data_IF_304445938958
#
_entry.id   IF_304445938958
#
_cell.length_a   1.000
_cell.length_b   1.000
_cell.length_c   1.000
_cell.angle_alpha   90.00
_cell.angle_beta   90.00
_cell.angle_gamma   90.00
#
_symmetry.space_group_name_H-M   'P 1'
#
loop_
_entity.id
_entity.type
_entity.pdbx_description
1 polymer ?
#
# COMPACT_ATOMS: atom_id res chain seq x y z
N UNK A 1 -27.25 8.71 -47.18
CA UNK A 1 -27.07 9.51 -46.78
C UNK A 1 -27.42 9.69 -45.03
N UNK A 2 -28.39 10.17 -44.58
CA UNK A 2 -28.15 10.28 -43.20
C UNK A 2 -28.44 8.84 -42.17
N UNK A 3 -28.59 7.93 -42.33
CA UNK A 3 -28.22 6.59 -42.00
C UNK A 3 -26.79 6.17 -42.28
N UNK A 4 -26.18 6.87 -43.25
CA UNK A 4 -24.75 6.72 -43.43
C UNK A 4 -24.00 7.38 -42.69
N UNK A 5 -24.48 8.37 -42.48
CA UNK A 5 -23.62 9.88 -41.63
C UNK A 5 -23.57 9.30 -40.14
N UNK A 6 -24.93 9.09 -40.04
CA UNK A 6 -25.25 8.46 -38.11
C UNK A 6 -24.18 7.35 -38.21
N UNK A 7 -23.87 6.60 -38.76
CA UNK A 7 -23.28 5.21 -38.64
C UNK A 7 -21.59 5.58 -38.75
N UNK A 8 -21.19 6.56 -39.51
CA UNK A 8 -20.01 7.13 -40.03
C UNK A 8 -19.63 7.81 -38.55
N UNK A 9 -20.78 8.52 -37.22
CA UNK A 9 -20.46 9.32 -36.46
C UNK A 9 -20.48 8.64 -35.07
N UNK A 10 -21.12 7.80 -35.01
CA UNK A 10 -21.62 6.12 -34.45
C UNK A 10 -19.52 5.78 -34.50
N UNK A 11 -19.58 5.23 -35.48
CA UNK A 11 -18.05 4.23 -35.78
C UNK A 11 -16.86 5.12 -35.01
N UNK A 12 -17.12 6.52 -35.29
CA UNK A 12 -15.99 8.09 -34.91
C UNK A 12 -15.89 7.38 -33.73
N UNK A 13 -16.79 7.70 -32.55
CA UNK A 13 -17.01 8.28 -31.14
C UNK A 13 -16.69 6.90 -30.63
N UNK A 14 -16.93 5.57 -31.32
CA UNK A 14 -16.34 4.39 -30.85
C UNK A 14 -14.81 4.10 -30.53
N UNK A 15 -14.18 5.27 -31.75
CA UNK A 15 -13.10 4.85 -31.89
C UNK A 15 -12.02 5.97 -31.20
N UNK A 16 -12.82 6.85 -31.19
CA UNK A 16 -12.03 7.85 -29.91
C UNK A 16 -12.06 7.14 -28.64
N UNK A 17 -13.56 6.89 -28.00
CA UNK A 17 -13.70 6.24 -26.81
C UNK A 17 -12.72 5.23 -26.42
N UNK A 18 -12.40 3.91 -27.54
CA UNK A 18 -11.11 3.13 -27.73
C UNK A 18 -9.46 3.78 -27.24
N UNK A 19 -9.36 4.62 -28.23
CA UNK A 19 -8.49 5.37 -28.07
C UNK A 19 -8.43 5.90 -26.82
N UNK A 20 -9.00 6.99 -26.22
CA UNK A 20 -9.49 7.07 -24.45
C UNK A 20 -8.94 6.41 -23.82
N UNK A 21 -9.82 5.09 -23.49
CA UNK A 21 -9.44 3.96 -22.77
C UNK A 21 -7.93 3.57 -23.03
N UNK A 22 -7.71 3.36 -24.31
CA UNK A 22 -5.72 2.85 -24.33
C UNK A 22 -4.82 4.10 -23.60
N UNK A 23 -5.68 5.31 -23.88
CA UNK A 23 -4.20 6.28 -23.35
C UNK A 23 -4.69 6.07 -21.35
N UNK A 24 -5.67 5.87 -21.24
CA UNK A 24 -6.14 5.86 -19.81
C UNK A 24 -5.14 4.51 -19.05
N UNK A 25 -5.20 3.59 -19.60
CA UNK A 25 -4.44 2.28 -19.25
C UNK A 25 -3.32 2.04 -19.01
N UNK A 26 -2.69 2.85 -20.69
CA UNK A 26 -1.13 2.79 -20.22
C UNK A 26 -0.80 4.35 -19.43
N UNK A 27 -1.53 5.17 -19.06
CA UNK A 27 -1.51 5.90 -17.85
C UNK A 27 -1.59 5.47 -16.67
N UNK A 28 -2.38 4.58 -16.46
CA UNK A 28 -2.46 3.27 -15.13
C UNK A 28 -1.08 2.42 -15.31
N UNK A 29 -0.71 2.03 -15.99
CA UNK A 29 0.51 1.48 -16.72
C UNK A 29 1.59 1.59 -16.04
N UNK A 30 1.94 2.98 -16.65
CA UNK A 30 3.03 3.96 -16.12
C UNK A 30 3.15 4.07 -14.75
N UNK A 31 2.19 4.35 -14.39
CA UNK A 31 2.02 4.69 -12.48
C UNK A 31 1.78 3.16 -11.83
N UNK A 32 1.99 1.96 -12.43
CA UNK A 32 2.07 0.72 -12.05
C UNK A 32 3.74 0.41 -12.26
N UNK A 33 3.80 0.89 -12.96
CA UNK A 33 5.30 0.48 -13.70
C UNK A 33 5.84 1.58 -12.51
N UNK A 34 5.54 2.14 -12.10
CA UNK A 34 6.70 3.41 -10.95
C UNK A 34 6.12 2.83 -9.16
N UNK A 35 5.63 1.75 -9.67
CA UNK A 35 5.02 1.15 -7.42
C UNK A 35 5.87 -0.62 -7.39
N UNK A 36 6.43 -0.98 -8.23
CA UNK A 36 7.88 -1.89 -8.31
C UNK A 36 7.26 -3.29 -8.61
N UNK A 37 7.93 -4.22 -8.90
CA UNK A 37 7.82 -5.34 -9.33
C UNK A 37 7.05 -6.69 -8.41
N UNK A 38 5.82 -6.68 -8.92
CA UNK A 38 5.01 -7.77 -8.21
C UNK A 38 5.78 -8.90 -7.65
N UNK A 39 5.19 -9.60 -6.53
CA UNK A 39 4.99 -11.10 -6.11
C UNK A 39 4.08 -11.18 -6.40
N UNK A 40 4.02 -12.25 -7.71
CA UNK A 40 2.89 -13.09 -7.36
C UNK A 40 2.45 -14.75 -5.79
N UNK A 41 2.63 -14.11 -4.99
CA UNK A 41 2.16 -15.09 -3.58
C UNK A 41 0.54 -15.77 -4.23
N UNK A 42 0.39 -17.04 -4.54
CA UNK A 42 -0.65 -17.58 -4.38
C UNK A 42 -0.81 -18.42 -3.18
N UNK A 43 -2.14 -17.27 -2.26
CA UNK A 43 -2.37 -17.95 -1.09
C UNK A 43 -3.44 -18.38 -1.50
N UNK A 44 -4.56 -18.39 -2.13
CA UNK A 44 -5.66 -18.76 -2.59
C UNK A 44 -6.10 -18.26 -4.18
N UNK A 45 -6.41 -19.48 -4.89
CA UNK A 45 -7.29 -19.06 -5.86
C UNK A 45 -8.48 -19.60 -5.95
N UNK A 46 -9.35 -18.24 -5.57
CA UNK A 46 -10.78 -18.06 -5.67
C UNK A 46 -11.38 -16.91 -7.00
N UNK A 47 -12.46 -17.29 -7.07
CA UNK A 47 -12.61 -16.14 -8.25
C UNK A 47 -13.33 -14.86 -7.28
N UNK A 48 -13.51 -15.17 -5.87
CA UNK A 48 -13.74 -13.86 -5.18
C UNK A 48 -12.18 -12.62 -5.43
N UNK A 49 -11.27 -13.95 -4.41
CA UNK A 49 -10.30 -13.10 -4.57
C UNK A 49 -9.56 -12.91 -6.27
N UNK A 50 -9.47 -13.27 -6.97
CA UNK A 50 -9.09 -12.69 -8.34
C UNK A 50 -10.39 -11.77 -8.47
N UNK A 51 -11.40 -11.54 -8.39
CA UNK A 51 -12.39 -10.39 -8.43
C UNK A 51 -11.91 -8.99 -7.67
N UNK A 52 -11.79 -9.45 -6.19
CA UNK A 52 -11.37 -8.30 -5.54
C UNK A 52 -10.11 -7.60 -5.21
N UNK A 53 -9.25 -8.35 -5.46
CA UNK A 53 -7.56 -8.47 -6.04
C UNK A 53 -6.90 -7.94 -7.59
N UNK A 54 -7.56 -6.68 -7.64
CA UNK A 54 -7.22 -6.20 -9.09
C UNK A 54 -5.85 -5.43 -9.17
N UNK A 55 -5.78 -4.89 -10.64
CA UNK A 55 -4.53 -3.99 -10.62
C UNK A 55 -5.46 -2.83 -10.48
N UNK A 56 -6.41 -2.40 -10.12
CA UNK A 56 -7.45 -1.00 -9.30
C UNK A 56 -7.03 -1.01 -7.77
N UNK A 57 -6.62 -2.38 -7.03
CA UNK A 57 -6.41 -2.21 -5.78
C UNK A 57 -5.02 -1.42 -5.68
N UNK A 58 -5.44 -0.30 -4.67
CA UNK A 58 -4.61 0.96 -4.35
C UNK A 58 -3.12 0.26 -2.85
N UNK A 59 -4.64 -0.06 -1.68
CA UNK A 59 -3.95 -0.76 -0.55
C UNK A 59 -4.76 -1.97 -0.27
N UNK A 60 -3.84 -2.50 0.51
CA UNK A 60 -4.30 -4.27 1.24
C UNK A 60 -3.61 -4.37 2.76
N UNK A 61 -4.68 -4.35 3.68
CA UNK A 61 -4.14 -4.27 4.91
C UNK A 61 -5.05 -5.78 5.34
N UNK A 62 -4.06 -6.17 6.71
CA UNK A 62 -4.15 -7.53 6.97
C UNK A 62 -4.11 -6.91 8.97
N UNK A 63 -5.34 -7.79 9.63
CA UNK A 63 -5.00 -7.85 10.87
C UNK A 63 -5.71 -9.13 11.23
N UNK A 64 -5.01 -10.08 11.53
CA UNK A 64 -5.50 -11.56 11.84
C UNK A 64 -5.66 -12.06 10.61
N UNK A 65 -6.96 -12.42 10.68
CA UNK A 65 -7.66 -12.92 9.72
C UNK A 65 -8.68 -12.41 8.84
N UNK A 66 -8.82 -10.89 9.29
CA UNK A 66 -9.08 -9.77 8.66
C UNK A 66 -8.44 -9.27 7.52
N UNK A 67 -8.95 -9.01 6.32
CA UNK A 67 -8.56 -8.67 4.66
C UNK A 67 -8.85 -7.34 4.98
N UNK A 68 -8.72 -5.91 4.44
CA UNK A 68 -9.56 -4.86 4.16
C UNK A 68 -8.47 -4.12 2.85
N UNK A 69 -9.82 -4.10 1.59
CA UNK A 69 -8.78 -3.80 0.24
C UNK A 69 -9.42 -2.17 -0.13
N UNK A 70 -8.51 -1.49 -0.29
CA UNK A 70 -9.01 -0.05 -0.99
C UNK A 70 -9.02 -0.33 -2.69
N UNK A 71 -9.96 0.02 -3.50
CA UNK A 71 -9.91 0.07 -4.71
C UNK A 71 -9.88 1.35 -5.40
N UNK A 72 -9.40 2.05 -6.79
CA UNK A 72 -9.68 2.73 -7.26
C UNK A 72 -11.16 2.91 -8.38
N UNK A 73 -11.81 1.89 -8.41
CA UNK A 73 -13.21 1.61 -9.00
C UNK A 73 -14.20 1.40 -8.23
N UNK A 74 -15.81 1.99 -8.70
CA UNK A 74 -16.40 2.66 -7.99
C UNK A 74 -16.65 3.40 -7.02
N UNK A 75 -17.99 3.63 -6.68
CA UNK A 75 -18.66 5.19 -5.98
C UNK A 75 -17.68 4.65 -4.60
N UNK A 76 -17.89 6.03 -3.55
CA UNK A 76 -16.84 5.78 -2.53
C UNK A 76 -17.45 4.57 -1.71
N UNK A 77 -18.79 3.99 -1.88
CA UNK A 77 -18.70 2.42 -1.11
C UNK A 77 -18.13 1.22 -1.54
N UNK A 78 -17.95 1.38 -3.18
CA UNK A 78 -17.56 0.02 -3.66
C UNK A 78 -16.31 0.23 -4.09
N UNK A 79 -15.66 1.46 -3.89
CA UNK A 79 -14.33 1.34 -3.15
C UNK A 79 -13.61 0.78 -1.72
N UNK A 80 -14.65 0.26 -1.05
CA UNK A 80 -13.46 -0.25 0.17
C UNK A 80 -14.52 -1.53 0.73
N UNK A 81 -13.74 -3.14 0.57
CA UNK A 81 -13.81 -4.08 0.64
C UNK A 81 -13.27 -4.87 1.68
N UNK A 82 -14.31 -5.45 2.75
CA UNK A 82 -13.20 -6.01 3.68
C UNK A 82 -14.16 -7.07 4.37
N UNK A 83 -13.30 -8.29 4.78
CA UNK A 83 -13.84 -9.61 5.65
C UNK A 83 -14.48 -9.78 6.78
N UNK A 84 -14.89 -10.23 7.59
CA UNK A 84 -15.36 -10.33 9.39
C UNK A 84 -14.09 -9.86 9.62
N UNK A 85 -14.40 -9.94 11.01
CA UNK A 85 -13.04 -9.25 11.56
C UNK A 85 -12.03 -8.46 11.76
N UNK A 86 -12.82 -7.01 11.42
CA UNK A 86 -12.17 -5.97 11.33
C UNK A 86 -12.13 -5.56 13.04
N UNK A 87 -11.11 -4.92 13.71
CA UNK A 87 -11.34 -4.07 14.70
C UNK A 87 -12.28 -3.10 15.14
N UNK A 88 -13.34 -3.22 15.66
CA UNK A 88 -14.53 -2.50 15.72
C UNK A 88 -14.43 -1.29 16.08
N UNK A 89 -13.21 -0.45 15.70
CA UNK A 89 -12.73 1.10 16.09
C UNK A 89 -12.36 1.46 14.04
N UNK A 90 -11.94 0.70 13.50
CA UNK A 90 -11.33 0.53 12.31
C UNK A 90 -12.81 0.81 11.64
N UNK A 91 -14.01 -0.58 11.97
CA UNK A 91 -14.83 -0.41 11.20
C UNK A 91 -16.14 0.22 11.16
N UNK A 92 -16.36 0.88 12.45
CA UNK A 92 -16.85 1.92 12.89
C UNK A 92 -16.36 3.66 12.11
N UNK A 93 -15.34 3.75 12.06
CA UNK A 93 -14.85 4.52 11.32
C UNK A 93 -14.74 4.56 9.59
N UNK A 94 -14.82 3.53 9.19
CA UNK A 94 -15.05 2.78 7.57
C UNK A 94 -16.29 3.29 6.86
N UNK A 95 -16.97 2.63 8.20
CA UNK A 95 -19.15 2.40 7.77
C UNK A 95 -19.18 3.73 7.74
N UNK A 96 -19.17 4.48 9.17
CA UNK A 96 -19.66 6.11 9.19
C UNK A 96 -19.18 7.16 8.24
N UNK A 97 -17.24 7.13 7.70
CA UNK A 97 -17.17 7.98 6.49
C UNK A 97 -17.14 7.63 5.38
N UNK A 98 -17.36 6.52 4.83
CA UNK A 98 -17.98 5.95 3.39
C UNK A 98 -19.04 6.79 3.33
N UNK A 99 -19.99 6.81 3.96
CA UNK A 99 -21.35 7.46 3.52
C UNK A 99 -21.26 8.54 3.59
N UNK A 100 -20.89 9.32 4.31
CA UNK A 100 -21.00 11.22 4.88
C UNK A 100 -19.12 12.15 4.36
N UNK A 101 -18.80 11.54 4.48
CA UNK A 101 -17.11 12.42 4.22
C UNK A 101 -15.95 11.71 3.21
N UNK A 102 -15.14 12.18 2.98
CA UNK A 102 -13.78 11.54 2.43
C UNK A 102 -13.42 10.27 2.41
N UNK A 103 -13.46 9.71 1.52
CA UNK A 103 -12.89 8.25 1.78
C UNK A 103 -11.65 7.84 2.07
N UNK A 104 -11.31 6.61 2.94
CA UNK A 104 -10.03 6.29 3.18
C UNK A 104 -9.37 6.06 1.87
N UNK A 105 -7.83 6.34 1.80
CA UNK A 105 -7.02 6.21 0.97
C UNK A 105 -5.63 5.57 0.95
N UNK A 106 -5.41 5.00 2.33
CA UNK A 106 -4.58 4.44 2.96
C UNK A 106 -4.83 3.52 4.28
N UNK A 107 -4.95 2.22 4.39
CA UNK A 107 -4.67 1.82 5.49
C UNK A 107 -3.71 1.01 6.00
N UNK A 108 -3.30 1.39 7.16
CA UNK A 108 -2.08 0.35 8.14
C UNK A 108 -2.73 -0.49 9.43
N UNK A 109 -2.60 -1.59 9.80
CA UNK A 109 -3.27 -2.10 10.31
C UNK A 109 -2.08 -2.88 11.09
N UNK A 110 -2.11 -2.86 12.43
CA UNK A 110 -1.26 -4.00 13.43
C UNK A 110 -1.55 -5.22 13.01
N UNK A 111 -0.71 -6.40 13.91
CA UNK A 111 -0.56 -7.57 14.25
C UNK A 111 -1.74 -7.53 15.29
N UNK A 112 -3.06 -8.99 14.73
CA UNK A 112 -3.86 -9.00 16.12
C UNK A 112 -3.20 -9.30 17.32
N UNK A 113 -2.00 -10.03 17.26
CA UNK A 113 -1.29 -10.43 18.48
C UNK A 113 -0.90 -9.40 19.77
N UNK A 114 -0.99 -8.62 19.79
CA UNK A 114 -0.07 -7.14 20.48
C UNK A 114 -1.04 -6.18 20.61
N UNK A 115 -2.10 -5.42 19.26
CA UNK A 115 -2.67 -4.39 19.55
C UNK A 115 -3.98 -4.43 18.47
N UNK A 116 -5.05 -3.57 18.25
CA UNK A 116 -5.72 -3.07 17.66
C UNK A 116 -4.67 -1.71 16.74
N UNK A 117 -3.72 -2.03 16.58
CA UNK A 117 -3.42 -0.61 16.03
C UNK A 117 -3.61 -0.27 14.44
N UNK A 118 -4.32 1.12 14.61
CA UNK A 118 -4.73 1.48 12.95
C UNK A 118 -3.88 2.61 12.27
N UNK A 119 -3.08 2.81 11.43
CA UNK A 119 -3.38 4.08 10.81
C UNK A 119 -4.17 4.40 9.49
N UNK A 120 -5.31 5.32 9.45
CA UNK A 120 -6.02 5.30 8.16
C UNK A 120 -5.68 6.76 7.92
N UNK A 121 -5.66 7.01 5.97
CA UNK A 121 -5.42 8.67 5.62
C UNK A 121 -6.61 8.63 4.92
N UNK A 122 -7.10 9.73 4.56
CA UNK A 122 -8.41 9.82 3.99
C UNK A 122 -7.90 10.94 2.69
N UNK A 123 -9.11 10.97 1.59
CA UNK A 123 -8.41 12.01 0.63
C UNK A 123 -8.83 13.12 0.90
N UNK A 124 -9.46 13.44 1.68
CA UNK A 124 -9.18 14.93 2.21
C UNK A 124 -7.58 15.40 3.21
N UNK A 125 -6.68 14.61 2.95
CA UNK A 125 -5.49 14.61 3.97
C UNK A 125 -5.44 14.51 4.92
N UNK A 126 -6.71 14.27 6.20
CA UNK A 126 -7.22 14.30 7.08
C UNK A 126 -6.45 12.47 7.51
N UNK A 127 -5.94 12.69 8.76
CA UNK A 127 -5.85 10.87 9.11
C UNK A 127 -6.11 10.61 10.97
N UNK A 128 -6.32 9.17 10.67
CA UNK A 128 -6.81 8.53 12.11
C UNK A 128 -5.96 7.42 11.99
N UNK A 129 -5.70 7.57 13.56
CA UNK A 129 -4.77 6.15 13.92
C UNK A 129 -5.22 5.78 15.73
N UNK A 130 -4.96 4.89 15.62
CA UNK A 130 -4.96 4.09 17.46
C UNK A 130 -3.78 5.06 18.00
N UNK A 131 -4.14 5.84 19.34
CA UNK A 131 -2.78 5.97 20.09
C UNK A 131 -2.74 4.67 20.85
N UNK A 132 -1.26 4.34 20.37
CA UNK A 132 -0.60 3.37 21.69
C UNK A 132 -0.40 4.55 22.46
N UNK A 133 -0.17 3.72 24.30
CA UNK A 133 -0.09 5.02 25.10
C UNK A 133 1.57 5.29 25.26
N UNK A 134 1.87 5.70 24.33
CA UNK A 134 3.72 5.80 23.80
C UNK A 134 3.88 7.31 23.17
N UNK A 135 4.62 8.23 23.82
CA UNK A 135 4.42 9.57 23.65
C UNK A 135 5.15 9.63 22.47
N UNK A 136 6.14 8.44 22.38
CA UNK A 136 7.04 8.44 21.39
C UNK A 136 6.29 8.40 19.34
N UNK A 137 5.50 7.33 19.81
CA UNK A 137 4.46 7.53 18.47
C UNK A 137 3.66 8.31 18.22
N UNK A 138 3.27 9.11 19.20
CA UNK A 138 2.39 10.52 19.10
C UNK A 138 3.15 11.28 18.10
N UNK A 139 4.38 11.77 18.86
CA UNK A 139 5.34 12.58 18.43
C UNK A 139 6.02 11.89 17.17
N UNK A 140 6.12 10.84 16.42
CA UNK A 140 6.87 10.57 15.04
C UNK A 140 5.32 10.88 14.42
N UNK A 141 4.37 10.11 14.63
CA UNK A 141 2.66 10.63 13.97
C UNK A 141 1.94 11.95 13.59
N UNK A 142 3.02 12.68 14.47
CA UNK A 142 2.75 14.10 14.39
C UNK A 142 3.72 15.01 13.65
N UNK A 143 4.89 14.06 13.79
CA UNK A 143 5.62 15.03 13.18
C UNK A 143 5.81 15.58 12.04
N UNK A 144 5.15 15.23 10.67
CA UNK A 144 5.12 15.24 9.28
C UNK A 144 3.80 14.87 9.35
N UNK A 145 3.16 15.28 7.80
CA UNK A 145 2.22 14.69 6.89
C UNK A 145 2.74 13.10 6.23
N UNK A 146 2.05 11.84 6.77
CA UNK A 146 2.56 10.72 7.23
C UNK A 146 2.13 10.14 5.32
N UNK A 147 3.02 9.51 4.79
CA UNK A 147 2.65 8.72 3.53
C UNK A 147 2.66 7.30 3.69
N UNK A 148 3.35 6.64 4.32
CA UNK A 148 3.19 4.91 4.57
C UNK A 148 3.51 5.28 6.31
N UNK A 149 2.90 3.80 6.93
CA UNK A 149 2.98 2.99 7.82
C UNK A 149 3.04 1.94 8.04
N UNK A 150 3.88 1.16 8.24
CA UNK A 150 4.06 -0.78 8.54
C UNK A 150 4.17 -0.67 9.81
N UNK A 151 2.88 -1.29 10.22
CA UNK A 151 3.01 -1.74 12.36
C UNK A 151 3.51 -3.03 11.84
N UNK A 152 4.71 -3.59 13.27
CA UNK A 152 5.12 -4.90 12.80
C UNK A 152 5.00 -5.69 13.96
N UNK A 153 5.85 -6.59 14.37
CA UNK A 153 5.63 -7.40 15.92
C UNK A 153 5.74 -6.75 17.02
N UNK A 154 5.31 -7.18 18.61
CA UNK A 154 5.57 -6.50 19.71
C UNK A 154 5.75 -4.71 19.81
N UNK A 155 4.82 -4.22 19.10
CA UNK A 155 4.52 -2.85 19.12
C UNK A 155 5.91 -1.77 17.97
N UNK A 156 6.09 -2.79 17.37
CA UNK A 156 7.55 -2.35 16.14
C UNK A 156 6.85 -1.30 15.40
N UNK A 157 7.02 -0.74 14.85
CA UNK A 157 6.53 0.05 13.21
C UNK A 157 7.90 1.14 12.67
N UNK A 158 7.30 1.52 11.31
CA UNK A 158 7.92 2.15 10.34
C UNK A 158 7.17 3.30 9.95
N UNK A 159 7.20 4.21 9.68
CA UNK A 159 6.14 5.67 9.20
C UNK A 159 7.81 6.44 8.50
N UNK A 160 6.63 6.71 7.24
CA UNK A 160 7.36 7.26 5.90
C UNK A 160 6.85 8.68 5.61
N UNK A 161 7.22 9.90 6.24
CA UNK A 161 6.90 10.86 5.54
C UNK A 161 6.67 11.76 4.59
N UNK A 162 5.56 12.50 3.89
CA UNK A 162 5.36 13.00 2.97
C UNK A 162 6.69 14.35 3.01
N UNK A 163 7.79 14.39 2.04
CA UNK A 163 8.68 15.93 1.90
C UNK A 163 8.67 15.75 0.61
N UNK A 164 8.59 17.53 -0.08
CA UNK A 164 9.33 17.90 -1.45
C UNK A 164 10.98 17.42 -1.49
N UNK A 165 11.16 16.63 -2.02
CA UNK A 165 12.44 16.66 -2.43
C UNK A 165 13.27 15.45 -1.45
N UNK A 166 12.17 15.30 -0.82
CA UNK A 166 13.41 14.34 0.73
C UNK A 166 12.17 13.55 1.15
N UNK A 167 13.00 12.05 1.69
CA UNK A 167 12.23 11.07 2.66
C UNK A 167 12.71 11.40 3.84
N UNK A 168 11.34 11.88 4.92
CA UNK A 168 11.78 11.52 6.07
C UNK A 168 12.01 10.18 6.37
N UNK A 169 11.89 9.59 7.82
CA UNK A 169 11.37 8.20 8.25
C UNK A 169 11.60 8.36 9.87
N UNK A 170 10.76 7.68 10.37
CA UNK A 170 10.87 7.54 11.74
C UNK A 170 10.66 5.90 12.06
N UNK A 171 11.25 5.19 13.48
CA UNK A 171 10.69 3.41 13.21
C UNK A 171 11.22 3.23 14.54
N UNK A 172 10.29 2.24 14.99
CA UNK A 172 10.98 1.99 16.42
C UNK A 172 11.08 0.27 16.72
N UNK A 173 12.03 0.00 17.25
CA UNK A 173 11.81 -1.89 17.09
C UNK A 173 12.08 -2.91 16.31
N UNK A 174 12.57 -2.41 14.79
CA UNK A 174 12.03 -3.14 13.96
C UNK A 174 12.90 -3.98 13.53
N UNK A 175 13.91 -4.20 14.46
CA UNK A 175 15.19 -4.90 14.62
C UNK A 175 16.65 -4.48 13.57
N UNK A 176 16.26 -3.47 12.89
CA UNK A 176 16.66 -2.99 11.88
C UNK A 176 17.84 -2.52 12.37
N UNK A 177 19.09 -2.29 11.69
CA UNK A 177 20.41 -1.42 13.13
C UNK A 177 20.00 0.27 12.09
N UNK A 178 20.45 1.08 13.28
CA UNK A 178 20.39 2.72 12.37
C UNK A 178 21.69 2.63 11.55
N UNK A 179 22.05 2.42 11.28
CA UNK A 179 23.57 2.25 10.04
C UNK A 179 22.74 1.89 9.08
N UNK A 180 21.99 0.94 8.87
CA UNK A 180 21.21 0.83 7.92
C UNK A 180 20.15 1.45 7.31
N UNK A 181 19.48 2.41 8.24
CA UNK A 181 18.15 2.97 8.23
C UNK A 181 18.99 3.98 7.42
N UNK A 182 20.42 4.63 7.95
CA UNK A 182 21.05 6.05 7.24
C UNK A 182 21.81 5.29 6.41
N UNK A 183 22.08 3.99 5.86
CA UNK A 183 22.41 4.02 4.65
C UNK A 183 21.18 4.14 3.40
N UNK A 184 19.94 3.54 3.45
CA UNK A 184 18.92 4.13 3.22
C UNK A 184 18.61 5.43 2.67
N UNK A 185 19.02 6.49 3.84
CA UNK A 185 19.03 7.86 3.66
C UNK A 185 19.52 8.16 2.69
N UNK A 186 20.96 7.77 1.81
CA UNK A 186 22.08 8.04 1.31
C UNK A 186 22.18 7.59 0.18
N UNK A 187 20.93 6.61 0.15
CA UNK A 187 20.85 6.21 -1.54
C UNK A 187 20.56 6.57 -2.82
N UNK A 188 21.72 8.17 -3.08
CA UNK A 188 21.38 8.86 -3.95
C UNK A 188 20.28 9.25 -4.42
N UNK A 189 19.45 9.43 -5.63
CA UNK A 189 18.31 10.06 -6.20
C UNK A 189 17.11 9.12 -5.57
N UNK A 190 17.25 7.98 -5.43
CA UNK A 190 16.46 6.90 -4.37
C UNK A 190 15.93 7.24 -3.56
N UNK A 191 14.60 7.24 -3.15
CA UNK A 191 13.63 7.47 -2.14
C UNK A 191 12.84 5.88 -1.19
N UNK A 192 12.44 6.20 -0.29
CA UNK A 192 12.05 4.96 0.44
C UNK A 192 10.46 5.21 0.06
N UNK A 193 9.60 4.02 -0.43
CA UNK A 193 7.94 4.29 -1.43
C UNK A 193 7.53 3.58 -0.61
N UNK A 194 8.13 2.16 -0.38
CA UNK A 194 7.11 1.29 0.65
C UNK A 194 8.15 0.84 1.35
N UNK A 195 6.99 0.37 2.81
CA UNK A 195 7.68 -0.49 3.68
C UNK A 195 6.78 -1.51 4.43
N UNK A 196 7.77 -2.97 4.81
CA UNK A 196 6.96 -3.78 5.58
C UNK A 196 7.28 -4.50 6.29
N UNK A 197 6.85 -4.66 7.43
CA UNK A 197 7.13 -4.98 8.70
C UNK A 197 7.15 -6.79 8.67
N UNK A 198 7.95 -7.86 8.98
CA UNK A 198 7.42 -8.93 9.00
C UNK A 198 6.65 -9.10 10.38
N UNK A 199 6.36 -10.21 10.72
CA UNK A 199 5.89 -11.10 11.71
C UNK A 199 6.53 -11.64 13.17
N UNK A 200 8.21 -11.59 12.25
CA UNK A 200 9.05 -11.47 13.12
C UNK A 200 9.90 -10.04 13.01
N UNK A 201 10.18 -10.14 14.62
CA UNK A 201 10.84 -8.31 14.79
C UNK A 201 11.95 -7.82 13.81
N UNK A 202 12.78 -9.12 13.42
CA UNK A 202 14.07 -8.86 12.32
C UNK A 202 13.49 -8.72 11.15
N UNK A 203 12.23 -8.76 10.45
CA UNK A 203 12.07 -8.93 9.45
C UNK A 203 11.69 -7.33 8.37
N UNK A 204 12.31 -6.92 7.58
CA UNK A 204 12.36 -5.95 7.34
C UNK A 204 12.41 -5.92 5.53
N UNK A 205 11.02 -5.00 4.73
CA UNK A 205 10.94 -5.28 3.74
C UNK A 205 10.92 -3.90 3.17
N UNK A 206 12.12 -3.24 1.89
CA UNK A 206 11.81 -1.80 1.84
C UNK A 206 11.72 -1.50 -0.01
N UNK A 207 11.16 -1.16 -0.38
CA UNK A 207 11.15 -1.25 -1.75
C UNK A 207 11.08 0.95 -1.88
N UNK A 208 12.23 1.09 -3.18
CA UNK A 208 12.87 2.49 -3.51
C UNK A 208 11.87 2.65 -4.52
N UNK A 209 12.05 4.14 -4.79
CA UNK A 209 11.77 5.21 -5.88
C UNK A 209 11.75 4.38 -7.46
N UNK A 210 13.70 4.01 -7.50
CA UNK A 210 14.53 3.52 -8.72
C UNK A 210 14.18 1.89 -8.88
N UNK A 211 12.98 1.45 -8.43
CA UNK A 211 12.70 -0.40 -8.46
C UNK A 211 13.57 -1.10 -7.37
N UNK A 212 14.43 -0.55 -6.76
CA UNK A 212 15.36 -1.70 -6.23
C UNK A 212 14.88 -1.85 -5.10
N UNK A 213 15.21 -2.87 -4.35
CA UNK A 213 14.01 -3.53 -3.00
C UNK A 213 15.43 -4.13 -2.37
N UNK A 214 15.10 -3.52 -1.03
CA UNK A 214 15.71 -4.35 0.33
C UNK A 214 15.00 -4.78 0.73
N UNK A 215 15.64 -6.54 1.40
CA UNK A 215 15.05 -7.21 2.80
C UNK A 215 15.98 -7.27 3.31
N UNK A 216 15.65 -7.44 4.71
CA UNK A 216 16.58 -7.31 5.82
C UNK A 216 15.51 -8.72 6.76
N UNK A 217 16.18 -9.89 7.01
CA UNK A 217 15.94 -10.82 7.88
C UNK A 217 16.96 -11.24 8.91
N UNK A 218 17.49 -11.53 10.08
CA UNK A 218 17.95 -12.13 11.19
C UNK A 218 18.65 -13.22 10.72
N UNK A 219 17.74 -13.93 9.83
CA UNK A 219 17.77 -15.62 9.72
C UNK A 219 18.73 -15.74 8.56
N UNK A 220 19.04 -15.39 7.70
CA UNK A 220 20.09 -15.22 6.61
C UNK A 220 19.09 -16.28 5.61
N UNK A 221 18.09 -17.21 5.98
CA UNK A 221 17.58 -18.43 4.55
C UNK A 221 16.55 -17.37 3.63
N UNK A 222 15.53 -16.41 4.04
CA UNK A 222 15.13 -16.04 3.04
C UNK A 222 16.15 -14.94 2.06
N UNK A 223 17.01 -14.58 2.81
CA UNK A 223 17.93 -13.60 1.70
C UNK A 223 19.56 -14.87 0.31
N UNK A 224 19.21 -15.95 0.98
CA UNK A 224 19.63 -16.32 0.05
C UNK A 224 18.49 -17.41 -0.97
N UNK A 225 16.99 -17.40 -0.33
CA UNK A 225 15.96 -17.42 -1.36
C UNK A 225 15.45 -16.35 -2.33
N UNK A 226 15.65 -15.08 -1.97
CA UNK A 226 15.04 -13.97 -2.59
C UNK A 226 16.66 -13.84 -3.57
N UNK A 227 17.93 -14.16 -3.45
CA UNK A 227 19.52 -13.98 -4.21
C UNK A 227 18.92 -15.14 -5.20
N UNK A 228 18.43 -16.35 -4.79
CA UNK A 228 17.94 -17.36 -5.73
C UNK A 228 17.00 -16.95 -6.99
N UNK A 229 15.94 -16.43 -7.05
CA UNK A 229 15.03 -16.39 -7.22
C UNK A 229 15.66 -15.07 -8.37
N UNK A 230 16.44 -13.90 -7.81
CA UNK A 230 16.60 -12.99 -8.85
C UNK A 230 18.50 -13.27 -9.72
N UNK A 231 18.95 -14.60 -9.35
CA UNK A 231 19.84 -15.03 -9.80
C UNK A 231 19.02 -16.40 -11.09
N UNK A 232 17.99 -16.57 -10.89
CA UNK A 232 17.15 -17.72 -12.20
C UNK A 232 16.73 -16.91 -12.92
N UNK A 233 16.89 -15.37 -13.02
CA UNK A 233 15.67 -14.30 -13.79
C UNK A 233 14.14 -14.54 -13.76
N UNK A 234 13.73 -15.00 -12.88
CA UNK A 234 12.82 -14.63 -12.35
C UNK A 234 11.95 -13.14 -12.56
N UNK A 235 11.32 -13.29 -13.45
CA UNK A 235 10.58 -11.78 -14.30
C UNK A 235 9.01 -12.17 -13.41
#
# INVERSE_FOLDING_TARGET
>A
RRKEEEARAAAARAKAAAKAARAAAAALAAKRARRGKFIRLYCVDSDEVARLFSEQTQCVAMHGDSTLMISDVGDSQDRLTWTAGLPNRVHDLLRSRARRLSPPVYVAMGPHAFDDRYYIRFADGSAKWSSDDSSEWEEHISAAPVSRVAFGYGGSYFIIYERPNTIGVAWRACGVDDDKIHRMKSKGDAYVCDVSLGSNPRELFVAFSDFSTWWWSSNGELDKQVNRVRADGGT
#
